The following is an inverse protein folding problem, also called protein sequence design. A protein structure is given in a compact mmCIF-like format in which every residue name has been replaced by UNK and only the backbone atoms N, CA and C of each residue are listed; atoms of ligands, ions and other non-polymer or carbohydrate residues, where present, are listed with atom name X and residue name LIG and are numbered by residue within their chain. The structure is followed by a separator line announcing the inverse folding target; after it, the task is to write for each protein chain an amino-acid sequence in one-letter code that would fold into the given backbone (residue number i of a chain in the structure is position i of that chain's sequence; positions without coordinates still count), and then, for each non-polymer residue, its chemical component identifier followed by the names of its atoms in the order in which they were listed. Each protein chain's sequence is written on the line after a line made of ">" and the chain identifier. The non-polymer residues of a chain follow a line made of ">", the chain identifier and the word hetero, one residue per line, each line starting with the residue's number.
data_IF_052004001152
#
_entry.id   IF_052004001152
#
_cell.length_a   1.000
_cell.length_b   1.000
_cell.length_c   1.000
_cell.angle_alpha   90.00
_cell.angle_beta   90.00
_cell.angle_gamma   90.00
#
_symmetry.space_group_name_H-M   'P 1'
#
loop_
_entity.id
_entity.type
_entity.pdbx_description
1 polymer ?
#
# COMPACT_ATOMS: atom_id res chain seq x y z
N UNK A 1 -1.75 -2.83 29.19
CA UNK A 1 -1.37 -3.75 28.25
C UNK A 1 -2.26 -3.47 26.57
N UNK A 2 -3.48 -3.42 27.17
CA UNK A 2 -4.27 -4.24 26.34
C UNK A 2 -4.44 -2.98 25.33
N UNK A 3 -4.66 -1.55 25.25
CA UNK A 3 -4.70 -0.69 24.12
C UNK A 3 -2.75 -0.66 23.23
N UNK A 4 -1.78 -1.80 23.92
CA UNK A 4 -1.03 -1.23 22.84
C UNK A 4 -1.28 -2.76 22.29
N UNK A 5 -1.60 -3.50 22.66
CA UNK A 5 -1.88 -4.91 22.10
C UNK A 5 -3.12 -4.99 20.76
N UNK A 6 -4.44 -4.35 21.25
CA UNK A 6 -4.93 -3.60 20.16
C UNK A 6 -4.49 -2.93 19.02
N UNK A 7 -4.08 -1.93 19.33
CA UNK A 7 -3.24 -0.84 18.50
C UNK A 7 -2.38 -2.04 17.39
N UNK A 8 -1.63 -2.35 17.93
CA UNK A 8 -0.56 -3.90 17.23
C UNK A 8 -1.79 -4.75 15.85
N UNK A 9 -2.54 -4.98 16.41
CA UNK A 9 -3.34 -5.58 16.13
C UNK A 9 -4.00 -5.36 15.11
N UNK A 10 -4.67 -3.73 15.18
CA UNK A 10 -5.48 -3.01 14.02
C UNK A 10 -3.84 -2.29 13.13
N UNK A 11 -2.85 -2.26 13.47
CA UNK A 11 -1.72 -2.60 12.32
C UNK A 11 -1.38 -3.30 11.66
N UNK A 12 -1.22 -4.41 12.31
CA UNK A 12 -1.39 -5.69 11.33
C UNK A 12 -2.28 -6.27 10.23
N UNK A 13 -3.54 -6.14 11.17
CA UNK A 13 -4.67 -6.30 9.97
C UNK A 13 -4.60 -5.16 8.65
N UNK A 14 -4.12 -3.81 9.22
CA UNK A 14 -4.65 -3.34 8.21
C UNK A 14 -3.33 -3.56 6.98
N UNK A 15 -1.73 -4.16 7.90
CA UNK A 15 -1.09 -4.31 6.65
C UNK A 15 -1.36 -5.20 5.61
N UNK A 16 -2.19 -6.45 6.62
CA UNK A 16 -2.89 -7.75 5.37
C UNK A 16 -4.01 -7.22 4.73
N UNK A 17 -4.73 -6.60 5.15
CA UNK A 17 -5.46 -5.77 3.95
C UNK A 17 -5.00 -4.86 3.10
N UNK A 18 -4.42 -4.19 3.06
CA UNK A 18 -3.30 -2.95 1.97
C UNK A 18 -2.84 -4.18 1.11
N UNK A 19 -1.97 -5.47 1.49
CA UNK A 19 -1.16 -6.79 0.85
C UNK A 19 -2.02 -6.92 -0.46
N UNK A 20 -3.03 -7.85 0.50
CA UNK A 20 -4.09 -8.72 0.12
C UNK A 20 -4.64 -7.69 -1.29
N UNK A 21 -5.34 -6.57 -0.66
CA UNK A 21 -6.01 -5.79 -1.84
C UNK A 21 -5.00 -5.68 -3.14
N UNK A 22 -3.70 -5.03 -2.88
CA UNK A 22 -2.80 -4.78 -4.10
C UNK A 22 -2.82 -6.19 -4.71
N UNK A 23 -2.53 -7.62 -3.55
CA UNK A 23 -2.30 -8.79 -4.65
C UNK A 23 -3.58 -8.94 -5.52
N UNK A 24 -4.55 -8.78 -5.08
CA UNK A 24 -6.25 -9.51 -5.67
C UNK A 24 -6.03 -8.26 -7.16
N UNK A 25 -5.88 -7.16 -6.68
CA UNK A 25 -6.02 -5.75 -8.17
C UNK A 25 -4.72 -6.40 -9.00
N UNK A 26 -3.13 -6.97 -8.39
CA UNK A 26 -2.47 -7.66 -9.92
C UNK A 26 -2.68 -9.00 -10.49
N UNK A 27 -3.72 -9.60 -9.71
CA UNK A 27 -4.21 -10.93 -10.01
C UNK A 27 -5.19 -10.66 -11.36
N UNK A 28 -6.36 -9.89 -11.00
CA UNK A 28 -7.52 -9.02 -11.99
C UNK A 28 -6.74 -8.56 -12.68
N UNK A 29 -5.67 -7.41 -12.86
CA UNK A 29 -5.24 -7.14 -14.21
C UNK A 29 -4.60 -8.35 -14.74
N UNK A 30 -3.86 -9.53 -13.97
CA UNK A 30 -2.88 -10.26 -14.87
C UNK A 30 -4.33 -10.76 -15.71
N UNK A 31 -5.14 -11.58 -15.21
CA UNK A 31 -6.40 -12.42 -15.21
C UNK A 31 -7.12 -11.97 -16.80
N UNK A 32 -7.30 -10.29 -16.50
CA UNK A 32 -8.01 -9.91 -17.27
C UNK A 32 -7.17 -8.40 -18.30
N UNK A 33 -6.29 -9.23 -18.51
CA UNK A 33 -5.17 -8.20 -19.25
C UNK A 33 -5.38 -7.80 -21.14
N UNK A 34 -6.45 -8.21 -21.21
CA UNK A 34 -6.95 -8.19 -22.63
C UNK A 34 -8.07 -7.06 -22.39
N UNK A 35 -8.88 -6.78 -21.12
CA UNK A 35 -9.67 -5.86 -21.01
C UNK A 35 -8.76 -4.53 -20.59
N UNK A 36 -7.53 -4.84 -20.55
CA UNK A 36 -6.76 -3.72 -19.65
C UNK A 36 -6.79 -2.89 -18.47
N UNK A 37 -5.57 -2.50 -18.06
CA UNK A 37 -5.82 -1.81 -16.54
C UNK A 37 -6.39 -1.35 -15.87
N UNK A 38 -7.20 -0.50 -16.94
CA UNK A 38 -8.41 0.27 -16.38
C UNK A 38 -9.77 -0.47 -15.52
N UNK A 39 -9.68 -1.85 -15.90
CA UNK A 39 -10.86 -2.42 -15.43
C UNK A 39 -10.65 -2.66 -13.70
N UNK A 40 -9.52 -2.59 -13.54
CA UNK A 40 -9.26 -2.56 -11.81
C UNK A 40 -9.91 -1.54 -11.38
N UNK A 41 -10.95 -0.52 -11.65
CA UNK A 41 -11.51 0.40 -11.06
C UNK A 41 -12.78 0.22 -11.45
N UNK A 42 -13.18 -0.42 -12.25
CA UNK A 42 -14.39 -0.73 -12.41
C UNK A 42 -15.52 -1.43 -11.20
N UNK A 43 -16.55 -1.09 -10.89
CA UNK A 43 -17.32 -2.22 -9.63
C UNK A 43 -17.83 -3.61 -9.75
N UNK A 44 -17.16 -4.58 -9.01
CA UNK A 44 -17.33 -4.49 -7.57
C UNK A 44 -15.33 -3.78 -7.36
N UNK A 45 -14.32 -3.58 -7.99
CA UNK A 45 -13.16 -3.69 -7.62
C UNK A 45 -12.87 -1.97 -7.33
N UNK A 46 -13.79 -1.19 -7.48
CA UNK A 46 -13.52 0.32 -6.54
C UNK A 46 -13.68 -0.12 -5.45
N UNK A 47 -14.33 -1.08 -4.78
CA UNK A 47 -14.14 -1.54 -3.53
C UNK A 47 -12.69 -1.51 -2.60
N UNK A 48 -12.04 -2.30 -3.73
CA UNK A 48 -10.77 -3.08 -2.83
C UNK A 48 -9.20 -1.65 -2.98
N UNK A 49 -9.83 -0.54 -4.03
CA UNK A 49 -9.00 0.24 -4.05
C UNK A 49 -9.50 0.73 -2.83
N UNK A 50 -10.51 1.34 -2.68
CA UNK A 50 -10.68 2.22 -1.25
C UNK A 50 -10.70 1.02 -0.27
N UNK A 51 -10.74 0.11 -0.21
CA UNK A 51 -10.42 -1.01 0.99
C UNK A 51 -8.48 -0.33 1.33
N UNK A 52 -7.89 -0.13 0.51
CA UNK A 52 -6.89 -0.38 -0.30
C UNK A 52 -6.24 0.69 0.50
N UNK A 53 -6.81 1.95 0.08
CA UNK A 53 -6.52 3.16 0.25
C UNK A 53 -6.48 3.65 1.43
N UNK A 54 -8.10 3.28 2.27
CA UNK A 54 -8.21 3.17 3.57
C UNK A 54 -6.65 2.62 4.79
N UNK A 55 -6.28 1.07 3.63
CA UNK A 55 -5.31 0.68 4.71
C UNK A 55 -4.33 1.79 4.79
N UNK A 56 -4.10 1.85 3.66
CA UNK A 56 -2.50 2.73 3.35
C UNK A 56 -2.88 4.15 4.62
N UNK A 57 -3.63 5.02 4.64
CA UNK A 57 -3.96 6.09 4.98
C UNK A 57 -4.07 6.04 6.30
N UNK A 58 -4.76 4.66 7.30
CA UNK A 58 -4.31 4.44 8.48
C UNK A 58 -2.95 3.97 8.66
N UNK A 59 -2.07 3.64 8.72
CA UNK A 59 -0.75 3.16 8.20
C UNK A 59 0.55 3.74 9.22
N UNK A 60 0.75 5.30 8.73
CA UNK A 60 1.53 6.35 9.29
C UNK A 60 0.83 6.71 10.82
N UNK A 61 -0.34 7.14 11.04
CA UNK A 61 -1.24 6.92 12.06
C UNK A 61 -1.04 5.88 13.28
N UNK A 62 -1.69 4.86 13.13
CA UNK A 62 -1.02 3.94 13.81
C UNK A 62 0.60 3.44 14.25
N UNK A 63 1.25 3.68 13.17
CA UNK A 63 2.69 3.16 13.14
C UNK A 63 3.00 4.40 13.91
N UNK A 64 2.86 5.82 14.26
CA UNK A 64 3.71 6.54 14.72
C UNK A 64 2.99 6.24 16.33
N UNK A 65 1.86 6.07 16.54
CA UNK A 65 0.93 5.92 17.99
C UNK A 65 1.75 4.73 18.42
N UNK A 66 2.36 4.02 17.89
CA UNK A 66 2.92 2.18 18.30
C UNK A 66 4.71 2.54 18.60
N UNK A 67 5.12 3.52 17.66
CA UNK A 67 6.73 3.94 18.39
C UNK A 67 6.31 4.97 19.38
N UNK A 68 5.28 5.85 19.48
CA UNK A 68 4.93 6.53 20.88
C UNK A 68 5.20 6.10 21.64
N UNK A 69 4.30 5.04 21.97
CA UNK A 69 3.75 4.06 22.94
C UNK A 69 4.60 3.40 23.62
N UNK A 70 5.95 2.84 22.96
CA UNK A 70 7.13 1.68 22.79
C UNK A 70 8.13 2.88 23.67
N UNK A 71 8.14 4.12 23.16
CA UNK A 71 9.05 5.17 23.45
C UNK A 71 10.17 4.73 22.42
N UNK A 72 10.00 4.22 20.89
CA UNK A 72 11.04 4.11 20.45
C UNK A 72 11.76 5.65 20.12
N UNK A 73 13.16 5.06 19.54
CA UNK A 73 13.39 7.20 19.10
C UNK A 73 13.19 6.80 17.28
N UNK A 74 12.43 7.99 16.75
CA UNK A 74 12.31 8.26 15.14
C UNK A 74 13.59 7.82 14.36
N UNK A 75 14.65 8.47 15.36
CA UNK A 75 15.72 7.96 14.40
C UNK A 75 16.51 6.82 14.34
N UNK A 76 15.62 5.70 14.43
CA UNK A 76 16.01 4.61 14.25
C UNK A 76 16.15 4.12 12.47
N UNK A 77 17.04 3.35 12.24
CA UNK A 77 17.36 3.36 10.79
C UNK A 77 16.28 2.95 9.97
N UNK A 78 15.11 1.53 10.63
CA UNK A 78 14.72 0.59 10.16
C UNK A 78 13.28 2.02 10.04
N UNK A 79 12.89 2.85 11.03
CA UNK A 79 11.88 3.25 10.86
C UNK A 79 11.77 4.43 9.81
N UNK A 80 13.02 5.12 10.10
CA UNK A 80 13.37 6.18 8.85
C UNK A 80 13.20 5.43 7.70
N UNK A 81 13.78 4.28 7.64
CA UNK A 81 14.00 3.47 6.09
C UNK A 81 12.65 3.01 6.03
N UNK A 82 12.04 2.57 6.51
CA UNK A 82 10.07 2.34 6.47
C UNK A 82 9.40 3.27 6.00
N UNK A 83 9.54 4.33 6.76
CA UNK A 83 9.15 5.94 6.08
C UNK A 83 9.49 6.43 5.20
N UNK A 84 10.34 6.53 4.85
CA UNK A 84 11.03 6.72 2.69
C UNK A 84 10.17 5.53 2.33
N UNK A 85 10.48 4.62 2.54
CA UNK A 85 9.91 3.56 1.79
C UNK A 85 8.46 3.94 1.40
N UNK A 86 7.67 3.73 2.34
CA UNK A 86 6.30 4.12 2.50
C UNK A 86 5.55 5.45 1.64
N UNK A 87 5.86 6.16 2.08
CA UNK A 87 6.66 7.89 1.28
C UNK A 87 6.24 7.34 -0.29
N UNK A 88 7.52 7.08 -1.09
CA UNK A 88 7.53 6.58 -1.98
C UNK A 88 6.81 5.52 -3.36
N UNK A 89 6.64 4.08 -2.06
CA UNK A 89 5.10 3.32 -2.46
C UNK A 89 3.70 3.92 -2.49
N UNK A 90 3.19 4.83 -1.44
CA UNK A 90 2.14 5.68 -1.13
C UNK A 90 2.02 7.20 -2.46
N UNK A 91 3.23 7.43 -2.44
CA UNK A 91 3.10 8.28 -4.02
C UNK A 91 2.94 7.65 -5.14
N UNK A 92 3.65 6.52 -5.60
CA UNK A 92 3.70 5.57 -6.70
C UNK A 92 2.34 5.20 -7.50
N UNK A 93 1.72 4.87 -5.71
CA UNK A 93 0.45 4.29 -5.50
C UNK A 93 -0.66 5.55 -5.95
N UNK A 94 -0.76 6.61 -5.71
CA UNK A 94 -1.42 7.24 -5.94
C UNK A 94 -1.49 7.67 -7.14
N UNK A 95 -0.51 8.10 -7.73
CA UNK A 95 -0.28 8.41 -9.31
C UNK A 95 -0.78 7.08 -9.86
N UNK A 96 -0.52 5.91 -9.81
CA UNK A 96 -1.30 4.77 -10.17
C UNK A 96 -2.71 4.99 -10.99
N UNK A 97 -3.43 5.02 -9.46
CA UNK A 97 -4.68 5.54 -9.37
C UNK A 97 -5.28 6.57 -10.46
N UNK A 98 -4.46 7.51 -9.98
CA UNK A 98 -4.60 8.80 -10.77
C UNK A 98 -4.70 8.86 -12.53
N UNK A 99 -3.57 7.40 -12.75
CA UNK A 99 -3.16 7.16 -14.62
C UNK A 99 -4.68 5.92 -14.22
N UNK A 100 -4.74 5.25 -13.94
CA UNK A 100 -5.89 4.01 -14.25
C UNK A 100 -6.96 4.96 -14.19
N UNK A 101 -7.57 6.18 -13.66
CA UNK A 101 -8.65 6.54 -13.87
C UNK A 101 -8.96 7.38 -15.41
N UNK A 102 -7.25 8.25 -15.46
CA UNK A 102 -7.44 8.73 -16.80
C UNK A 102 -7.45 7.71 -17.60
N UNK A 103 -6.79 6.49 -17.68
CA UNK A 103 -7.41 5.30 -18.65
C UNK A 103 -8.93 4.61 -19.18
N UNK A 104 -9.65 5.24 -18.15
CA UNK A 104 -10.69 4.54 -17.42
C UNK A 104 -11.66 5.37 -17.90
N UNK A 105 -11.29 7.03 -18.31
CA UNK A 105 -11.82 7.87 -19.08
C UNK A 105 -11.41 7.86 -20.23
N UNK A 106 -10.93 7.06 -20.99
CA UNK A 106 -10.39 7.23 -22.96
C UNK A 106 -8.80 7.66 -23.17
N UNK A 107 -8.47 8.34 -21.77
CA UNK A 107 -7.05 8.87 -22.19
C UNK A 107 -5.69 7.54 -22.45
N UNK A 108 -4.74 7.77 -23.58
CA UNK A 108 -3.86 6.87 -23.61
C UNK A 108 -2.61 7.05 -22.52
N UNK A 109 -1.83 6.24 -22.44
CA UNK A 109 -1.10 6.62 -21.93
C UNK A 109 0.04 4.96 -22.19
N UNK A 110 1.45 4.80 -21.90
CA UNK A 110 2.53 3.94 -21.73
C UNK A 110 2.20 2.82 -20.84
N UNK A 111 1.87 1.40 -21.29
CA UNK A 111 1.72 0.31 -20.44
C UNK A 111 2.80 -0.29 -19.68
N UNK A 112 4.03 0.21 -20.14
CA UNK A 112 5.19 0.14 -18.92
C UNK A 112 5.43 1.13 -17.95
N UNK A 113 4.86 2.21 -17.96
CA UNK A 113 5.05 3.19 -16.91
C UNK A 113 3.70 2.82 -15.97
N UNK A 114 2.55 2.16 -16.23
CA UNK A 114 1.64 1.84 -15.02
C UNK A 114 1.96 0.91 -14.55
N UNK A 115 2.39 -0.16 -15.71
CA UNK A 115 3.42 -1.49 -14.23
C UNK A 115 4.30 -1.42 -14.11
N UNK A 116 5.16 0.02 -13.82
CA UNK A 116 6.54 0.25 -13.14
C UNK A 116 5.76 1.06 -12.15
N UNK A 117 5.05 1.59 -12.02
CA UNK A 117 4.36 2.50 -10.91
C UNK A 117 3.23 1.05 -9.92
N UNK A 118 2.71 0.24 -10.67
CA UNK A 118 2.02 -0.69 -9.65
C UNK A 118 3.61 -1.98 -9.21
N UNK A 119 4.35 -1.82 -9.63
CA UNK A 119 5.21 -2.94 -9.47
C UNK A 119 6.26 -2.38 -7.62
N UNK A 120 6.28 -0.38 -7.63
CA UNK A 120 7.02 0.36 -7.48
C UNK A 120 6.40 0.35 -5.85
N UNK A 121 4.79 0.42 -5.76
CA UNK A 121 3.96 0.53 -4.70
C UNK A 121 3.85 -0.93 -4.01
N UNK A 122 3.36 -1.90 -5.19
CA UNK A 122 3.57 -3.57 -4.59
C UNK A 122 4.71 -3.95 -3.52
N UNK A 123 6.01 -3.85 -4.19
CA UNK A 123 7.44 -3.99 -3.89
C UNK A 123 7.71 -3.20 -2.62
N UNK A 124 7.77 -2.10 -2.82
CA UNK A 124 7.98 -0.62 -1.50
C UNK A 124 6.80 -1.39 -0.34
N UNK A 125 5.44 -1.56 -0.49
CA UNK A 125 4.41 -2.01 0.84
C UNK A 125 5.20 -3.72 1.66
N UNK A 126 5.64 -4.40 0.39
CA UNK A 126 5.98 -5.69 0.82
C UNK A 126 7.47 -5.36 1.52
N UNK A 127 8.14 -4.65 0.99
CA UNK A 127 9.88 -4.64 1.67
C UNK A 127 9.42 -3.66 3.47
N UNK A 128 8.28 -2.92 3.60
CA UNK A 128 8.10 -2.71 4.41
C UNK A 128 7.52 -3.28 5.62
N UNK A 129 6.69 -4.38 5.58
CA UNK A 129 6.41 -5.64 6.03
C UNK A 129 7.32 -6.49 6.47
N UNK A 130 8.10 -6.61 5.49
CA UNK A 130 9.22 -7.33 5.85
C UNK A 130 10.58 -7.02 7.09
N UNK A 131 10.30 -5.50 6.70
CA UNK A 131 11.49 -4.58 7.68
C UNK A 131 10.40 -4.45 8.93
N UNK A 132 9.19 -4.50 9.07
CA UNK A 132 8.67 -4.97 10.16
C UNK A 132 8.57 -6.25 10.97
N UNK A 133 9.11 -7.25 10.35
CA UNK A 133 9.13 -8.45 11.14
C UNK A 133 10.27 -8.83 11.12
N UNK A 134 11.79 -8.25 10.68
CA UNK A 134 12.86 -8.80 10.63
C UNK A 134 13.76 -7.22 11.63
N UNK A 135 13.21 -6.34 12.25
CA UNK A 135 13.47 -5.82 13.25
C UNK A 135 14.37 -5.72 13.78
N UNK A 136 15.35 -5.41 14.20
CA UNK A 136 16.59 -5.78 15.45
C UNK A 136 15.89 -5.85 16.97
N UNK A 137 15.86 -6.63 17.89
CA UNK A 137 15.32 -6.82 19.11
C UNK A 137 16.00 -5.76 19.86
#
# INVERSE_FOLDING_TARGET
>A
MEYLTTLKTIHMVATVLLLASGLALAVLSWRKRAAGPAITLQRPWLFVWLLMGVSLVSMPFTGWWLVHLIGWPLGQTWILGSSVIYTVAALAWFWLVVRLNRLRLGGTGSAKFTLALAVVSLVGFVAIAGLMGAKPV
#
